data_IF_102352304008
#
_entry.id   IF_102352304008
#
_cell.length_a   1.000
_cell.length_b   1.000
_cell.length_c   1.000
_cell.angle_alpha   90.00
_cell.angle_beta   90.00
_cell.angle_gamma   90.00
#
_symmetry.space_group_name_H-M   'P 1'
#
loop_
_entity.id
_entity.type
_entity.pdbx_description
1 polymer ?
#
# COMPACT_ATOMS: atom_id res chain seq x y z
N UNK A 1 -34.84 55.25 8.61
CA UNK A 1 -33.51 54.62 9.66
C UNK A 1 -33.82 53.20 9.16
N UNK A 2 -33.28 52.65 7.63
CA UNK A 2 -33.49 51.42 7.20
C UNK A 2 -32.51 50.74 7.51
N UNK A 3 -32.01 49.75 8.72
CA UNK A 3 -31.31 48.58 8.89
C UNK A 3 -31.16 47.68 8.03
N UNK A 4 -29.95 47.87 7.14
CA UNK A 4 -29.25 47.25 6.54
C UNK A 4 -28.89 45.61 7.31
N UNK A 5 -29.67 44.68 7.12
CA UNK A 5 -29.39 43.12 7.37
C UNK A 5 -28.21 42.87 6.66
N UNK A 6 -26.96 43.11 6.96
CA UNK A 6 -25.59 42.22 6.74
C UNK A 6 -25.88 40.88 6.33
N UNK A 7 -26.06 40.09 5.73
CA UNK A 7 -26.52 38.80 5.28
C UNK A 7 -24.51 38.74 5.54
N UNK A 8 -24.08 37.58 6.61
CA UNK A 8 -23.17 36.90 7.05
C UNK A 8 -22.59 36.50 5.47
N UNK A 9 -21.36 36.39 5.34
CA UNK A 9 -20.58 36.21 4.21
C UNK A 9 -20.16 34.31 4.53
N UNK A 10 -20.82 33.74 4.24
CA UNK A 10 -20.50 32.22 4.74
C UNK A 10 -19.01 32.16 4.16
N UNK A 11 -17.86 31.41 5.44
CA UNK A 11 -16.61 31.66 5.04
C UNK A 11 -16.82 30.69 3.80
N UNK A 12 -15.94 30.32 3.07
CA UNK A 12 -16.02 29.37 1.96
C UNK A 12 -14.56 29.19 2.30
N UNK A 13 -14.97 27.90 3.22
CA UNK A 13 -13.65 27.05 4.11
C UNK A 13 -12.98 26.58 2.67
N UNK A 14 -11.57 27.13 2.49
CA UNK A 14 -10.33 26.56 1.11
C UNK A 14 -10.57 25.14 1.17
N UNK A 15 -10.41 25.20 0.30
CA UNK A 15 -9.81 23.28 -0.07
C UNK A 15 -8.67 22.92 0.98
N UNK A 16 -7.73 23.73 1.29
CA UNK A 16 -6.80 23.78 1.95
C UNK A 16 -6.90 23.38 3.17
N UNK A 17 -8.34 23.94 4.02
CA UNK A 17 -8.70 23.87 5.58
C UNK A 17 -9.19 22.91 5.67
N UNK A 18 -10.17 22.97 4.19
CA UNK A 18 -11.35 21.15 4.00
C UNK A 18 -10.42 19.74 4.31
N UNK A 19 -8.76 19.88 3.30
CA UNK A 19 -7.93 18.77 3.38
C UNK A 19 -7.28 18.75 4.84
N UNK A 20 -6.79 20.04 5.59
CA UNK A 20 -6.00 19.76 6.85
C UNK A 20 -7.17 19.20 7.94
N UNK A 21 -8.92 19.97 7.82
CA UNK A 21 -9.33 18.85 8.87
C UNK A 21 -9.77 17.52 8.38
N UNK A 22 -9.64 17.20 7.49
CA UNK A 22 -9.94 15.92 7.10
C UNK A 22 -8.94 14.87 7.84
N UNK A 23 -7.69 15.51 7.57
CA UNK A 23 -5.86 14.72 7.94
C UNK A 23 -6.00 14.92 9.50
N UNK A 24 -6.54 16.16 10.23
CA UNK A 24 -6.27 16.09 11.23
C UNK A 24 -7.31 14.83 12.30
N UNK A 25 -8.42 15.42 11.27
CA UNK A 25 -9.56 14.18 12.05
C UNK A 25 -9.00 12.44 12.09
N UNK A 26 -8.45 12.75 10.73
CA UNK A 26 -8.33 11.05 10.51
C UNK A 26 -6.98 10.68 11.50
N UNK A 27 -6.17 11.15 11.96
CA UNK A 27 -4.52 10.74 12.72
C UNK A 27 -5.38 10.92 13.79
N UNK A 28 -6.25 12.33 14.49
CA UNK A 28 -6.77 12.18 15.91
C UNK A 28 -7.46 11.07 16.09
N UNK A 29 -8.15 10.67 15.41
CA UNK A 29 -9.07 9.35 15.73
C UNK A 29 -8.04 7.86 15.34
N UNK A 30 -7.27 8.09 14.81
CA UNK A 30 -6.42 6.79 14.62
C UNK A 30 -5.56 6.78 16.10
N UNK A 31 -4.80 7.82 16.52
CA UNK A 31 -4.43 8.27 17.79
C UNK A 31 -4.89 7.83 18.97
N UNK A 32 -6.00 8.10 19.23
CA UNK A 32 -6.44 8.19 20.29
C UNK A 32 -7.46 6.24 20.05
N UNK A 33 -7.65 6.08 18.86
CA UNK A 33 -7.86 4.85 18.96
C UNK A 33 -7.11 3.96 19.84
N UNK A 34 -5.58 3.93 19.02
CA UNK A 34 -4.33 3.46 19.51
C UNK A 34 -4.06 3.35 20.79
N UNK A 35 -4.36 4.80 21.63
CA UNK A 35 -4.47 5.25 22.83
C UNK A 35 -5.08 4.34 23.66
N UNK A 36 -6.76 4.16 23.46
CA UNK A 36 -7.38 3.11 23.90
C UNK A 36 -7.05 1.90 23.82
N UNK A 37 -6.40 1.49 22.88
CA UNK A 37 -5.94 -0.19 22.74
C UNK A 37 -5.19 -0.45 23.30
N UNK A 38 -4.10 0.72 23.84
CA UNK A 38 -2.86 0.18 24.14
C UNK A 38 -3.53 0.19 25.75
N UNK A 39 -3.83 1.34 26.21
CA UNK A 39 -4.59 1.64 27.13
C UNK A 39 -5.19 0.00 28.28
N UNK A 40 -6.09 -0.56 27.28
CA UNK A 40 -6.75 -1.84 27.56
C UNK A 40 -5.69 -3.15 27.55
N UNK A 41 -4.70 -2.93 26.02
CA UNK A 41 -3.61 -4.04 26.05
C UNK A 41 -2.92 -4.40 27.36
N UNK A 42 -2.43 -2.92 27.90
CA UNK A 42 -1.37 -3.11 28.89
C UNK A 42 -1.94 -2.99 30.45
N UNK A 43 -3.57 -3.31 30.46
CA UNK A 43 -4.03 -3.05 31.93
C UNK A 43 -4.14 -2.12 32.65
N UNK A 44 -4.61 -0.76 32.03
CA UNK A 44 -4.55 0.85 32.66
C UNK A 44 -2.92 0.88 32.88
N UNK A 45 -1.96 0.44 31.73
CA UNK A 45 -0.50 1.27 31.48
C UNK A 45 0.23 0.11 32.70
N UNK A 46 -0.09 -0.85 32.90
CA UNK A 46 0.70 -1.46 34.23
C UNK A 46 1.68 -2.51 33.36
N UNK A 47 1.32 -2.72 31.83
CA UNK A 47 2.21 -3.91 31.30
C UNK A 47 3.48 -2.66 30.26
N UNK A 48 3.77 -1.76 30.27
CA UNK A 48 4.26 -1.32 29.12
C UNK A 48 5.93 -1.63 29.09
N UNK A 49 6.79 -1.86 27.77
CA UNK A 49 8.26 -2.21 27.97
C UNK A 49 8.78 -0.42 27.07
N UNK A 50 9.44 -0.26 27.80
CA UNK A 50 10.41 0.63 27.72
C UNK A 50 11.04 0.71 26.35
N UNK A 51 11.45 -0.23 26.08
CA UNK A 51 12.48 -0.96 25.18
C UNK A 51 11.66 -1.17 23.79
N UNK A 52 10.29 -1.39 23.72
CA UNK A 52 9.68 -0.86 22.93
C UNK A 52 9.18 0.78 22.51
N UNK A 53 8.89 1.96 23.37
CA UNK A 53 9.01 3.19 23.18
C UNK A 53 9.25 3.62 22.12
N UNK A 54 10.42 3.58 21.61
CA UNK A 54 11.04 4.35 20.69
C UNK A 54 10.23 3.71 18.73
N UNK A 55 9.80 2.18 18.71
CA UNK A 55 9.33 1.67 17.90
C UNK A 55 7.49 2.54 17.68
N UNK A 56 7.13 2.86 18.92
CA UNK A 56 5.94 3.26 19.49
C UNK A 56 5.97 5.09 18.72
N UNK A 57 6.82 5.79 18.90
CA UNK A 57 6.98 6.89 18.62
C UNK A 57 6.99 7.03 16.93
N UNK A 58 8.17 6.02 16.27
CA UNK A 58 8.55 5.82 14.94
C UNK A 58 7.31 5.53 14.27
N UNK A 59 5.83 4.67 14.96
CA UNK A 59 4.76 4.08 14.09
C UNK A 59 3.82 5.62 14.51
N UNK A 60 3.65 5.96 15.39
CA UNK A 60 2.98 7.44 15.31
C UNK A 60 3.29 8.89 14.04
N UNK A 61 4.77 8.47 13.98
CA UNK A 61 5.08 9.17 12.74
C UNK A 61 4.81 8.65 11.70
N UNK A 62 4.78 7.68 11.26
CA UNK A 62 4.74 6.58 10.24
C UNK A 62 2.69 7.21 9.92
N UNK A 63 1.88 6.86 10.59
CA UNK A 63 0.51 7.14 10.66
C UNK A 63 0.71 8.72 10.34
N UNK A 64 1.48 9.54 10.39
CA UNK A 64 0.80 10.85 10.01
C UNK A 64 1.60 11.05 9.06
N UNK A 65 2.71 10.67 8.58
CA UNK A 65 2.71 10.87 7.09
C UNK A 65 2.15 9.64 6.27
N UNK A 66 1.25 8.49 6.41
CA UNK A 66 0.59 7.79 5.74
C UNK A 66 -0.24 8.24 5.76
N UNK A 67 -1.54 9.25 6.38
CA UNK A 67 -2.64 9.57 6.34
C UNK A 67 -2.71 11.21 5.24
N UNK A 68 -1.37 11.84 5.43
CA UNK A 68 -1.38 12.85 4.81
C UNK A 68 -1.26 12.16 2.93
N UNK A 69 -0.29 11.60 2.84
CA UNK A 69 -0.21 11.12 1.54
C UNK A 69 -1.94 10.26 0.88
N UNK A 70 -1.97 9.70 1.86
CA UNK A 70 -3.35 8.98 1.41
C UNK A 70 -4.19 9.86 1.36
N UNK A 71 -4.98 10.55 1.67
CA UNK A 71 -5.82 11.80 1.54
C UNK A 71 -5.39 12.52 0.42
N UNK A 72 -3.79 13.13 0.56
CA UNK A 72 -3.72 13.68 -1.10
C UNK A 72 -3.78 12.92 -1.62
N UNK A 73 -3.99 11.50 -2.13
CA UNK A 73 -4.12 10.72 -3.03
C UNK A 73 -5.46 10.25 -3.12
N UNK A 74 -5.82 10.51 -2.76
CA UNK A 74 -7.25 10.04 -2.25
C UNK A 74 -8.29 11.35 -2.77
N UNK A 75 -8.30 12.81 -2.53
CA UNK A 75 -8.47 13.82 -2.57
C UNK A 75 -8.57 14.08 -4.21
N UNK A 76 -7.62 13.56 -5.01
CA UNK A 76 -7.47 13.28 -6.52
C UNK A 76 -8.39 12.96 -7.29
N UNK A 77 -9.05 13.99 -7.96
CA UNK A 77 -10.60 13.53 -8.94
C UNK A 77 -10.45 12.24 -9.59
N UNK A 78 -9.64 11.64 -10.15
CA UNK A 78 -9.70 10.49 -10.76
C UNK A 78 -9.20 8.78 -9.82
N UNK A 79 -9.45 9.16 -8.63
CA UNK A 79 -9.14 8.58 -7.18
C UNK A 79 -10.34 8.74 -6.78
N UNK A 80 -10.56 9.75 -6.39
CA UNK A 80 -11.85 9.91 -5.44
C UNK A 80 -13.31 9.13 -6.06
N UNK A 81 -13.54 9.60 -7.79
CA UNK A 81 -14.51 9.01 -8.01
C UNK A 81 -14.33 6.80 -7.99
N UNK A 82 -13.25 6.55 -8.43
CA UNK A 82 -12.41 5.20 -8.28
C UNK A 82 -13.13 4.68 -6.83
N UNK A 83 -12.27 5.50 -5.60
CA UNK A 83 -12.93 4.98 -4.76
C UNK A 83 -14.13 4.91 -3.90
N UNK A 84 -14.91 6.24 -4.34
CA UNK A 84 -16.56 6.72 -4.35
C UNK A 84 -17.74 5.56 -4.96
N UNK A 85 -17.01 5.13 -5.91
CA UNK A 85 -17.96 3.95 -6.50
C UNK A 85 -17.88 2.51 -6.66
N UNK A 86 -16.04 2.10 -6.18
CA UNK A 86 -15.73 1.36 -6.34
C UNK A 86 -15.87 0.18 -4.28
N UNK A 87 -15.87 1.53 -3.56
CA UNK A 87 -16.43 1.10 -2.26
C UNK A 87 -17.98 0.87 -2.44
N UNK A 88 -18.80 0.92 -2.94
CA UNK A 88 -20.60 0.91 -3.41
C UNK A 88 -20.36 -0.74 -3.75
N UNK A 89 -19.52 -1.09 -4.71
CA UNK A 89 -19.07 -2.49 -4.87
C UNK A 89 -18.76 -3.41 -4.37
N UNK A 90 -18.47 -2.70 -2.90
CA UNK A 90 -17.13 -3.60 -1.92
C UNK A 90 -18.28 -4.87 -1.70
N UNK A 91 -19.29 -5.53 -1.40
CA UNK A 91 -19.73 -6.38 -0.86
C UNK A 91 -20.54 -7.26 -2.29
N UNK A 92 -19.58 -7.11 -2.87
CA UNK A 92 -20.19 -8.12 -4.57
C UNK A 92 -19.15 -9.11 -4.44
N UNK A 93 -20.12 -10.41 -4.81
CA UNK A 93 -19.72 -12.02 -4.73
C UNK A 93 -18.43 -11.72 -5.01
N UNK A 94 -17.72 -11.40 -6.42
CA UNK A 94 -16.99 -11.39 -6.63
C UNK A 94 -15.60 -10.52 -5.82
N UNK A 95 -15.78 -10.13 -5.09
CA UNK A 95 -14.74 -9.26 -4.59
C UNK A 95 -13.79 -10.09 -3.67
N UNK A 96 -14.55 -11.05 -2.92
CA UNK A 96 -13.36 -11.60 -2.02
C UNK A 96 -12.02 -12.34 -2.76
N UNK A 97 -13.06 -13.16 -4.21
CA UNK A 97 -11.96 -13.62 -5.43
C UNK A 97 -11.25 -12.90 -5.90
N UNK A 98 -11.43 -11.34 -5.89
CA UNK A 98 -10.56 -10.55 -6.76
C UNK A 98 -9.37 -10.38 -5.24
N UNK A 99 -10.05 -9.67 -4.56
CA UNK A 99 -9.04 -9.55 -3.04
C UNK A 99 -7.90 -10.66 -2.81
N UNK A 100 -8.68 -11.83 -2.70
CA UNK A 100 -7.44 -12.43 -2.42
C UNK A 100 -6.66 -12.85 -3.43
N UNK A 101 -6.83 -13.56 -4.93
CA UNK A 101 -6.15 -13.62 -6.13
C UNK A 101 -5.24 -12.18 -6.25
N UNK A 102 -5.43 -11.03 -5.97
CA UNK A 102 -5.40 -9.66 -5.89
C UNK A 102 -3.84 -9.33 -4.76
N UNK A 103 -4.13 -9.74 -3.78
CA UNK A 103 -3.95 -9.17 -2.32
C UNK A 103 -3.14 -9.89 -1.79
N UNK A 104 -3.32 -11.41 -1.82
CA UNK A 104 -2.67 -12.75 -0.80
C UNK A 104 -1.97 -13.82 -1.96
N UNK A 105 -1.84 -13.43 -2.80
CA UNK A 105 -1.46 -14.79 -3.99
C UNK A 105 -0.71 -14.29 -5.26
N UNK A 106 -0.75 -12.71 -5.19
CA UNK A 106 -0.13 -11.74 -6.41
C UNK A 106 -0.47 -12.63 -7.89
N UNK A 107 -1.35 -12.89 -7.90
CA UNK A 107 -1.57 -13.72 -9.39
C UNK A 107 -1.19 -12.90 -10.84
N UNK A 108 -1.01 -11.45 -10.66
CA UNK A 108 -0.60 -10.91 -11.88
C UNK A 108 0.79 -10.43 -11.93
N UNK A 109 1.32 -10.78 -10.59
CA UNK A 109 3.02 -10.98 -10.71
C UNK A 109 3.12 -12.13 -11.37
N UNK A 110 2.34 -13.66 -11.00
CA UNK A 110 3.05 -14.76 -11.20
C UNK A 110 3.15 -14.95 -12.98
N UNK A 111 1.64 -13.80 -13.44
CA UNK A 111 1.56 -14.12 -15.56
C UNK A 111 2.81 -13.23 -15.70
N UNK A 112 3.97 -12.81 -14.97
CA UNK A 112 4.93 -11.78 -15.07
C UNK A 112 6.44 -12.54 -15.51
N UNK A 113 6.21 -13.62 -14.44
CA UNK A 113 7.33 -14.71 -14.09
C UNK A 113 7.20 -14.98 -12.61
N UNK A 114 7.44 -16.51 -12.81
CA UNK A 114 7.58 -16.86 -11.33
C UNK A 114 8.67 -16.24 -10.58
N UNK A 115 9.70 -16.18 -10.74
CA UNK A 115 11.10 -15.79 -10.22
C UNK A 115 10.57 -14.31 -8.98
N UNK A 116 9.74 -13.60 -10.39
CA UNK A 116 9.53 -12.10 -9.59
C UNK A 116 8.06 -12.39 -8.57
N UNK A 117 7.48 -13.35 -8.70
CA UNK A 117 6.29 -13.99 -8.04
C UNK A 117 7.04 -14.60 -6.57
N UNK A 118 7.61 -15.18 -6.74
CA UNK A 118 8.00 -15.99 -5.09
C UNK A 118 9.26 -14.63 -4.67
N UNK A 119 9.83 -13.77 -5.15
CA UNK A 119 10.16 -12.60 -4.71
C UNK A 119 9.32 -11.68 -3.93
N UNK A 120 8.58 -11.42 -4.82
CA UNK A 120 7.23 -10.81 -4.10
C UNK A 120 6.68 -11.28 -3.10
N UNK A 121 6.34 -12.69 -3.14
CA UNK A 121 5.62 -13.54 -2.07
C UNK A 121 6.65 -13.72 -0.60
N UNK A 122 8.17 -13.51 -0.67
CA UNK A 122 8.83 -13.62 0.06
C UNK A 122 9.17 -12.14 1.16
N UNK A 123 9.17 -11.27 0.28
CA UNK A 123 9.42 -9.43 0.74
C UNK A 123 7.92 -9.10 1.59
N UNK A 124 6.54 -9.12 0.31
CA UNK A 124 5.23 -8.92 1.12
C UNK A 124 5.01 -10.04 2.28
N UNK A 125 5.04 -11.01 2.41
CA UNK A 125 4.82 -11.81 3.59
C UNK A 125 5.40 -12.06 4.68
N UNK A 126 7.33 -11.94 3.97
CA UNK A 126 8.01 -11.60 5.28
C UNK A 126 7.51 -10.13 5.95
N UNK A 127 7.27 -9.27 5.36
CA UNK A 127 6.79 -7.96 5.66
C UNK A 127 5.73 -7.55 6.39
N UNK A 128 4.96 -8.46 5.96
CA UNK A 128 3.41 -8.66 6.75
C UNK A 128 3.36 -9.61 7.96
N UNK A 129 4.06 -10.45 7.81
CA UNK A 129 4.14 -11.62 9.46
C UNK A 129 4.91 -10.62 10.30
N UNK A 130 5.92 -10.11 9.94
CA UNK A 130 6.86 -8.69 10.69
C UNK A 130 5.27 -7.94 11.06
N UNK A 131 4.89 -6.95 10.70
CA UNK A 131 4.07 -6.09 11.16
C UNK A 131 2.84 -6.75 12.02
N UNK A 132 2.44 -7.87 11.77
CA UNK A 132 1.55 -8.45 12.49
C UNK A 132 2.10 -8.94 13.77
N UNK A 133 3.20 -9.66 13.72
CA UNK A 133 3.95 -9.75 15.36
C UNK A 133 4.17 -8.48 16.12
N UNK A 134 4.75 -7.35 15.30
CA UNK A 134 5.86 -5.97 16.54
C UNK A 134 4.26 -5.29 16.10
N UNK A 135 3.94 -5.13 15.82
CA UNK A 135 2.69 -3.99 16.15
C UNK A 135 1.72 -4.50 17.26
N UNK A 136 2.09 -5.73 17.75
CA UNK A 136 0.52 -5.61 18.26
C UNK A 136 1.73 -6.02 19.78
N UNK A 137 2.98 -6.46 19.66
CA UNK A 137 4.18 -6.40 21.13
C UNK A 137 4.58 -4.57 21.01
N UNK A 138 4.65 -4.13 20.48
CA UNK A 138 5.28 -2.62 20.59
C UNK A 138 3.41 -1.87 21.20
N UNK A 139 2.79 -1.89 20.64
CA UNK A 139 1.20 -1.18 21.45
C UNK A 139 1.29 -2.48 22.88
N UNK A 140 1.82 -3.24 23.37
CA UNK A 140 1.72 -4.09 24.25
C UNK A 140 0.44 -4.87 24.05
N UNK A 141 -0.68 -5.01 23.28
CA UNK A 141 -1.69 -5.72 22.56
C UNK A 141 -1.70 -7.59 23.08
N UNK A 142 -0.13 -8.13 22.70
CA UNK A 142 -0.09 -9.27 22.73
C UNK A 142 1.28 -9.22 23.84
N UNK A 143 1.46 -9.96 24.96
CA UNK A 143 2.81 -10.40 25.78
C UNK A 143 3.06 -12.19 26.32
N UNK A 144 3.95 -12.44 26.53
CA UNK A 144 3.98 -13.60 27.00
C UNK A 144 4.34 -13.86 28.46
N UNK A 145 4.04 -14.63 29.12
CA UNK A 145 4.27 -14.69 30.81
C UNK A 145 4.44 -15.83 30.61
N UNK A 146 4.89 -16.46 31.85
CA UNK A 146 5.84 -17.56 32.55
C UNK A 146 5.52 -18.44 33.79
N UNK A 147 4.06 -18.39 34.06
CA UNK A 147 3.70 -18.24 35.62
C UNK A 147 3.85 -19.50 36.03
N UNK A 148 3.86 -20.81 35.11
CA UNK A 148 4.60 -22.25 35.34
C UNK A 148 5.31 -22.65 34.60
N UNK A 149 6.41 -23.25 35.39
CA UNK A 149 7.77 -23.87 34.82
C UNK A 149 7.53 -24.63 33.56
N UNK A 150 7.96 -24.52 32.55
CA UNK A 150 7.75 -24.94 30.99
C UNK A 150 6.54 -24.43 30.39
N UNK A 151 5.51 -23.65 30.51
CA UNK A 151 4.56 -23.03 29.96
C UNK A 151 4.48 -21.96 29.58
N UNK A 152 4.55 -21.19 28.39
CA UNK A 152 3.95 -19.97 28.17
C UNK A 152 2.60 -19.91 28.22
N UNK A 153 2.32 -18.27 28.25
CA UNK A 153 0.73 -17.70 28.53
C UNK A 153 1.33 -16.75 27.40
N UNK A 154 0.38 -17.35 26.13
CA UNK A 154 0.21 -15.79 25.12
C UNK A 154 -1.42 -14.85 25.77
N UNK A 155 -0.62 -13.54 25.88
CA UNK A 155 -1.78 -12.52 26.66
C UNK A 155 -2.35 -12.01 25.75
N UNK A 156 -3.60 -11.90 25.43
CA UNK A 156 -3.68 -11.18 24.19
C UNK A 156 -4.82 -9.97 24.93
N UNK A 157 -4.54 -8.55 24.70
CA UNK A 157 -5.41 -7.83 25.63
C UNK A 157 -5.87 -7.71 26.85
N UNK A 158 -4.89 -8.39 27.16
CA UNK A 158 -4.87 -8.62 29.24
C UNK A 158 -5.65 -9.69 29.67
N UNK A 159 -6.50 -10.48 28.09
CA UNK A 159 -7.00 -11.73 28.53
C UNK A 159 -5.48 -12.94 27.97
N UNK A 160 -5.70 -13.93 28.93
CA UNK A 160 -4.97 -15.17 28.59
C UNK A 160 -6.31 -15.98 28.08
N UNK A 161 -5.01 -15.78 26.74
CA UNK A 161 -6.01 -16.81 25.55
C UNK A 161 -5.38 -17.73 25.26
N UNK A 162 -4.23 -18.17 25.68
CA UNK A 162 -4.12 -19.72 25.12
C UNK A 162 -2.39 -20.26 26.48
N UNK A 163 -2.31 -21.29 27.13
CA UNK A 163 -1.42 -21.51 27.87
C UNK A 163 -0.72 -23.05 26.96
N UNK A 164 0.66 -23.00 26.27
CA UNK A 164 1.54 -23.63 25.49
C UNK A 164 2.89 -23.96 26.22
N UNK A 165 2.95 -25.48 26.15
CA UNK A 165 4.71 -26.04 26.14
C UNK A 165 5.07 -25.35 25.13
N UNK A 166 6.07 -25.15 26.48
CA UNK A 166 7.78 -24.72 26.20
C UNK A 166 8.42 -24.83 24.48
N UNK A 167 8.45 -26.56 25.12
CA UNK A 167 9.00 -27.62 23.82
C UNK A 167 8.20 -27.45 23.11
N UNK A 168 6.40 -26.58 22.51
CA UNK A 168 5.86 -26.97 22.05
C UNK A 168 5.86 -26.58 20.55
N UNK A 169 5.31 -26.89 19.24
CA UNK A 169 5.24 -26.26 17.94
C UNK A 169 4.92 -24.79 18.13
N UNK A 170 3.94 -24.70 18.80
CA UNK A 170 3.35 -23.28 19.01
C UNK A 170 4.32 -22.27 19.41
N UNK A 171 4.86 -22.75 20.50
CA UNK A 171 6.17 -22.00 21.07
C UNK A 171 6.71 -21.70 19.94
N UNK A 172 7.41 -22.56 20.04
CA UNK A 172 8.17 -22.68 18.81
C UNK A 172 8.19 -21.06 17.50
N UNK A 173 7.03 -21.73 16.95
CA UNK A 173 6.65 -20.39 16.28
C UNK A 173 6.11 -19.23 16.44
N UNK A 174 6.07 -19.16 17.83
CA UNK A 174 5.51 -17.60 18.58
C UNK A 174 6.86 -16.72 18.72
N UNK A 175 7.83 -17.56 19.16
CA UNK A 175 9.50 -17.25 19.40
C UNK A 175 10.27 -17.46 17.94
N UNK A 176 10.02 -17.77 16.72
CA UNK A 176 10.75 -17.29 15.59
C UNK A 176 10.03 -16.44 14.84
N UNK A 177 8.42 -16.49 14.93
CA UNK A 177 7.75 -16.10 13.83
C UNK A 177 8.87 -14.75 12.94
N UNK A 178 9.27 -14.06 13.88
CA UNK A 178 10.37 -12.62 13.96
C UNK A 178 11.79 -13.03 12.85
N UNK A 179 12.41 -14.01 12.97
CA UNK A 179 13.09 -15.06 12.45
C UNK A 179 12.51 -15.09 11.07
N UNK A 180 12.08 -16.39 10.98
CA UNK A 180 11.21 -16.59 9.87
C UNK A 180 11.08 -15.77 8.70
N UNK A 181 10.29 -14.58 9.39
CA UNK A 181 9.78 -13.07 9.23
C UNK A 181 11.34 -12.40 7.96
N UNK A 182 12.54 -12.33 8.71
CA UNK A 182 13.53 -11.64 8.74
C UNK A 182 14.17 -12.92 7.21
N UNK A 183 14.48 -14.12 7.86
CA UNK A 183 14.75 -15.25 6.66
C UNK A 183 13.71 -14.82 5.06
N UNK A 184 12.70 -14.74 5.22
CA UNK A 184 12.19 -14.54 4.10
C UNK A 184 12.41 -13.02 3.24
N UNK A 185 12.28 -12.21 4.25
CA UNK A 185 12.74 -11.23 3.67
C UNK A 185 13.97 -10.77 3.24
N UNK A 186 15.22 -11.44 3.67
CA UNK A 186 16.33 -11.25 2.94
C UNK A 186 16.69 -11.70 1.84
N UNK A 187 16.15 -13.40 1.85
CA UNK A 187 16.09 -14.06 0.29
C UNK A 187 15.51 -13.62 -0.62
N UNK A 188 14.28 -12.65 -0.60
CA UNK A 188 13.62 -11.82 -1.42
C UNK A 188 14.23 -10.87 -1.78
N UNK A 189 14.61 -10.12 -0.98
CA UNK A 189 15.51 -9.06 -1.37
C UNK A 189 16.45 -8.96 -1.83
N UNK A 190 17.42 -10.27 -1.80
CA UNK A 190 18.91 -10.73 -2.63
C UNK A 190 18.27 -11.18 -3.80
N UNK A 191 16.93 -11.79 -3.85
CA UNK A 191 16.99 -12.19 -5.50
C UNK A 191 16.47 -10.76 -6.22
N UNK A 192 15.57 -9.64 -5.38
CA UNK A 192 15.03 -8.56 -5.91
C UNK A 192 16.53 -7.39 -6.63
N UNK A 193 17.85 -7.32 -5.48
CA UNK A 193 19.31 -7.14 -5.52
C UNK A 193 19.65 -8.17 -6.78
N UNK A 194 19.84 -9.23 -6.87
CA UNK A 194 20.25 -9.90 -7.81
C UNK A 194 19.61 -9.45 -9.64
N UNK A 195 18.46 -9.40 -9.34
CA UNK A 195 17.50 -9.62 -10.41
C UNK A 195 17.96 -8.07 -11.45
N UNK A 196 18.01 -7.34 -10.39
CA UNK A 196 18.17 -5.88 -10.85
C UNK A 196 19.27 -5.18 -11.01
N UNK A 197 20.65 -5.90 -10.58
CA UNK A 197 21.83 -6.11 -11.32
C UNK A 197 22.33 -6.65 -12.01
N UNK A 198 21.58 -7.63 -12.71
CA UNK A 198 21.34 -8.38 -13.72
C UNK A 198 21.09 -7.63 -15.12
N UNK A 199 19.69 -7.05 -14.94
CA UNK A 199 19.28 -6.77 -16.10
C UNK A 199 19.86 -5.22 -16.65
N UNK A 200 19.83 -5.32 -17.62
CA UNK A 200 20.67 -4.24 -18.46
C UNK A 200 19.50 -2.84 -18.53
N UNK A 201 18.09 -3.25 -19.04
CA UNK A 201 17.24 -2.06 -19.39
C UNK A 201 16.90 -1.40 -17.74
N UNK A 202 17.00 -2.39 -16.92
CA UNK A 202 16.63 -1.78 -15.11
C UNK A 202 17.73 -1.08 -14.63
N UNK A 203 19.17 -1.06 -15.20
CA UNK A 203 20.47 -0.39 -14.72
C UNK A 203 20.19 0.89 -14.94
N UNK A 204 19.66 1.47 -17.07
CA UNK A 204 19.33 2.60 -17.32
C UNK A 204 18.60 3.14 -16.20
N UNK A 205 17.07 3.13 -15.53
CA UNK A 205 16.13 3.90 -15.14
C UNK A 205 16.05 3.75 -13.96
N UNK A 206 17.42 3.13 -13.16
CA UNK A 206 17.00 3.38 -11.91
C UNK A 206 17.74 4.26 -10.85
N UNK A 207 16.52 4.85 -9.92
CA UNK A 207 17.07 5.90 -9.08
C UNK A 207 17.00 5.55 -7.28
N UNK A 208 18.55 5.20 -7.26
CA UNK A 208 18.78 4.54 -5.62
C UNK A 208 17.98 5.11 -4.91
N UNK A 209 17.42 6.21 -4.60
CA UNK A 209 16.70 6.48 -3.65
C UNK A 209 15.43 6.05 -3.90
N UNK A 210 15.10 5.42 -4.75
CA UNK A 210 13.39 4.40 -4.60
C UNK A 210 13.49 3.15 -5.05
N UNK A 211 14.90 2.98 -5.83
CA UNK A 211 14.90 1.40 -6.34
C UNK A 211 15.60 0.30 -5.22
N UNK A 212 17.19 0.83 -4.33
CA UNK A 212 18.23 0.34 -3.87
C UNK A 212 17.55 0.83 -2.30
N UNK A 213 17.52 2.07 -2.04
CA UNK A 213 17.23 2.35 -0.60
C UNK A 213 16.44 1.95 0.19
N UNK A 214 14.97 1.48 0.05
CA UNK A 214 13.79 0.39 0.21
C UNK A 214 14.32 -1.15 0.61
N UNK A 215 15.30 -1.32 -0.23
CA UNK A 215 15.89 -3.06 -0.26
C UNK A 215 17.05 -3.00 0.76
N UNK A 216 17.77 -1.85 0.77
CA UNK A 216 18.69 -1.83 1.63
C UNK A 216 18.15 -1.89 3.52
N UNK A 217 17.38 -1.07 3.29
CA UNK A 217 16.33 -0.89 4.52
C UNK A 217 15.57 -2.09 4.83
N UNK A 218 15.38 -2.91 4.14
CA UNK A 218 14.62 -4.01 5.12
C UNK A 218 15.27 -5.16 4.95
N UNK A 219 16.68 -5.09 4.49
CA UNK A 219 17.88 -6.04 4.34
C UNK A 219 18.58 -5.74 5.35
N UNK A 220 18.80 -3.94 6.28
CA UNK A 220 19.21 -3.99 7.46
C UNK A 220 18.51 -3.92 8.64
N UNK A 221 17.03 -4.31 8.50
CA UNK A 221 16.42 -4.74 9.63
C UNK A 221 16.34 -5.97 10.00
N UNK A 222 16.29 -6.60 8.60
CA UNK A 222 16.18 -8.32 8.75
C UNK A 222 17.44 -8.60 9.37
N UNK A 223 18.62 -8.44 8.65
CA UNK A 223 20.00 -8.50 9.45
C UNK A 223 20.09 -8.34 10.82
N UNK A 224 19.99 -6.92 11.28
CA UNK A 224 20.05 -6.54 12.76
C UNK A 224 19.09 -7.25 13.56
N UNK A 225 17.63 -7.63 13.03
CA UNK A 225 16.80 -8.10 14.13
C UNK A 225 17.36 -9.72 14.07
N UNK A 226 17.97 -11.08 12.87
CA UNK A 226 18.62 -11.96 13.43
C UNK A 226 19.80 -12.09 14.46
N UNK A 227 20.45 -10.83 14.39
CA UNK A 227 21.72 -11.01 14.87
C UNK A 227 21.18 -10.52 16.51
N UNK A 228 20.27 -10.06 16.69
CA UNK A 228 19.53 -9.86 18.23
C UNK A 228 19.37 -11.33 18.95
N UNK A 229 18.41 -12.26 17.72
CA UNK A 229 18.40 -13.64 17.83
C UNK A 229 19.63 -14.17 18.47
N UNK A 230 21.02 -13.89 17.18
CA UNK A 230 22.07 -14.60 17.53
C UNK A 230 22.85 -14.25 18.39
N UNK A 231 22.72 -12.94 19.44
CA UNK A 231 23.35 -12.51 20.34
C UNK A 231 23.08 -12.91 21.79
N UNK A 232 21.54 -13.19 21.71
CA UNK A 232 20.60 -13.93 22.65
C UNK A 232 21.01 -15.70 23.11
N UNK A 233 21.18 -15.86 22.21
CA UNK A 233 21.46 -17.53 22.10
C UNK A 233 22.74 -18.17 21.95
N UNK A 234 24.04 -17.58 20.97
CA UNK A 234 24.93 -17.77 21.05
C UNK A 234 26.17 -16.99 21.82
N UNK A 235 25.68 -15.37 22.03
CA UNK A 235 27.16 -14.78 22.54
C UNK A 235 25.95 -14.19 23.84
N UNK A 236 25.68 -14.84 24.84
CA UNK A 236 25.10 -14.63 25.73
C UNK A 236 24.30 -13.44 26.33
N UNK A 237 24.40 -12.57 25.48
CA UNK A 237 23.06 -11.34 25.55
C UNK A 237 24.66 -10.53 24.96
N UNK A 238 26.03 -10.54 24.36
CA UNK A 238 26.86 -9.95 23.86
C UNK A 238 26.55 -8.35 23.40
N UNK A 239 26.51 -7.18 23.52
CA UNK A 239 26.40 -6.08 22.71
C UNK A 239 24.60 -6.27 22.63
N UNK A 240 24.21 -6.97 23.18
CA UNK A 240 22.42 -6.95 22.58
C UNK A 240 21.87 -5.69 22.68
N UNK A 241 22.46 -4.58 23.96
CA UNK A 241 21.82 -3.06 24.13
C UNK A 241 21.87 -2.00 22.92
N UNK A 242 23.19 -2.70 22.50
CA UNK A 242 23.41 -1.40 21.30
C UNK A 242 23.21 -2.21 20.03
N UNK A 243 22.75 -3.65 19.64
CA UNK A 243 22.15 -3.68 18.85
C UNK A 243 20.76 -3.52 18.80
N UNK A 244 20.14 -3.68 19.74
CA UNK A 244 18.75 -3.29 20.37
C UNK A 244 18.82 -1.93 19.88
N UNK A 245 19.42 -0.76 20.06
CA UNK A 245 19.12 0.56 19.32
C UNK A 245 19.49 0.72 18.15
N UNK A 246 20.75 -0.04 17.43
CA UNK A 246 20.56 0.24 15.85
C UNK A 246 19.56 -0.43 15.30
N UNK A 247 18.49 -1.61 15.62
CA UNK A 247 17.77 -2.03 15.15
C UNK A 247 16.70 -1.45 15.50
N UNK A 248 16.42 -1.00 16.94
CA UNK A 248 15.22 0.33 16.78
C UNK A 248 15.28 1.41 15.14
N UNK A 249 16.79 1.92 15.93
CA UNK A 249 16.80 3.32 14.86
C UNK A 249 16.69 2.86 13.24
N UNK A 250 16.53 1.48 12.89
CA UNK A 250 16.64 0.81 11.66
C UNK A 250 15.11 0.84 11.27
N UNK A 251 14.51 0.26 12.02
CA UNK A 251 12.76 0.72 11.76
C UNK A 251 12.03 1.90 12.13
N UNK A 252 13.05 2.59 12.79
CA UNK A 252 12.01 4.28 13.29
C UNK A 252 12.11 4.74 11.67
N UNK A 253 13.63 4.84 11.05
CA UNK A 253 13.63 5.22 10.06
C UNK A 253 13.28 4.71 8.75
N UNK A 254 13.22 3.55 8.64
CA UNK A 254 12.06 2.47 7.54
C UNK A 254 10.63 2.98 7.79
N UNK A 255 10.39 3.63 9.06
CA UNK A 255 8.69 3.61 8.92
C UNK A 255 8.50 5.35 8.51
N UNK A 256 8.80 5.80 8.99
CA UNK A 256 9.35 7.20 8.44
C UNK A 256 9.60 7.60 6.70
N UNK A 257 10.49 6.89 6.15
CA UNK A 257 10.90 6.49 4.71
C UNK A 257 9.40 6.10 4.08
N UNK A 258 9.12 4.78 4.34
CA UNK A 258 7.71 4.07 4.37
C UNK A 258 6.64 4.96 3.74
N UNK A 259 5.76 6.15 4.08
CA UNK A 259 4.87 6.73 3.41
C UNK A 259 5.26 7.69 2.47
N UNK A 260 6.68 8.17 2.30
CA UNK A 260 6.67 9.02 0.82
C UNK A 260 7.88 8.01 0.36
N UNK A 261 8.10 6.62 0.42
CA UNK A 261 9.07 5.81 -0.61
C UNK A 261 8.33 5.51 -1.47
N UNK A 262 9.23 4.01 -1.72
CA UNK A 262 8.10 3.00 -3.06
C UNK A 262 7.53 2.36 -2.28
N UNK A 263 7.91 2.00 -0.88
CA UNK A 263 7.01 1.18 -0.16
C UNK A 263 5.70 1.45 -0.12
N UNK A 264 5.40 3.16 -0.04
CA UNK A 264 3.83 3.39 -0.20
C UNK A 264 2.85 3.24 -0.61
N UNK A 265 3.27 2.14 -1.81
CA UNK A 265 2.17 1.13 -2.68
C UNK A 265 1.81 -0.36 -1.67
N UNK A 266 2.41 -0.58 -0.68
CA UNK A 266 2.27 -1.61 0.56
C UNK A 266 0.48 -1.28 1.07
N UNK A 267 0.52 -0.32 1.59
CA UNK A 267 -0.84 0.35 2.02
C UNK A 267 -1.62 0.49 1.27
N UNK A 268 -1.45 1.11 -0.16
CA UNK A 268 -2.59 1.64 -1.03
C UNK A 268 -3.34 0.28 -1.49
N UNK A 269 -2.31 -0.86 -1.55
CA UNK A 269 -2.53 -2.01 -2.22
C UNK A 269 -3.97 -2.42 -2.14
N UNK A 270 -5.06 -2.35 -0.73
CA UNK A 270 -6.03 -3.00 -1.05
C UNK A 270 -6.97 -2.18 -1.85
N UNK A 271 -6.71 -0.98 -2.21
CA UNK A 271 -7.34 0.26 -3.03
C UNK A 271 -7.33 -0.82 -4.74
N UNK A 272 -6.59 -1.08 -5.00
CA UNK A 272 -6.47 -1.66 -6.39
C UNK A 272 -7.73 -2.80 -6.37
N UNK A 273 -8.48 -3.53 -5.41
CA UNK A 273 -9.60 -4.00 -5.70
C UNK A 273 -10.77 -3.29 -5.52
N UNK A 274 -10.87 -1.94 -5.44
CA UNK A 274 -11.90 -1.28 -6.24
C UNK A 274 -11.98 -0.68 -7.34
N UNK A 275 -10.94 -0.39 -7.54
CA UNK A 275 -10.64 -0.04 -9.22
C UNK A 275 -10.80 -1.23 -9.99
N UNK A 276 -10.35 -2.98 -9.57
CA UNK A 276 -10.87 -4.04 -10.34
C UNK A 276 -12.39 -4.27 -10.28
N UNK A 277 -13.31 -4.21 -8.72
CA UNK A 277 -14.46 -4.46 -9.20
C UNK A 277 -15.43 -3.29 -9.92
N UNK A 278 -14.76 -2.22 -9.55
CA UNK A 278 -15.39 -1.53 -10.61
C UNK A 278 -15.26 -1.35 -12.02
N UNK A 279 -14.11 -2.00 -12.76
CA UNK A 279 -13.64 -2.13 -14.06
C UNK A 279 -14.66 -3.42 -14.51
N UNK A 280 -14.57 -4.35 -13.65
CA UNK A 280 -15.71 -5.63 -13.49
C UNK A 280 -16.68 -5.16 -14.28
N UNK A 281 -17.35 -4.60 -12.89
CA UNK A 281 -18.87 -4.36 -12.75
C UNK A 281 -19.69 -3.86 -14.11
N UNK A 282 -18.83 -2.06 -14.25
CA UNK A 282 -19.30 -1.39 -15.26
C UNK A 282 -19.17 -2.39 -16.70
N UNK A 283 -17.89 -3.08 -16.66
CA UNK A 283 -17.62 -3.25 -18.24
C UNK A 283 -18.65 -4.54 -18.16
N UNK A 284 -19.33 -5.42 -17.34
CA UNK A 284 -20.48 -6.40 -17.38
C UNK A 284 -21.46 -5.83 -18.38
N UNK A 285 -21.68 -4.86 -17.45
CA UNK A 285 -23.12 -4.14 -18.24
C UNK A 285 -22.98 -3.20 -19.03
N UNK A 286 -22.04 -2.60 -19.86
CA UNK A 286 -22.50 -1.89 -20.79
C UNK A 286 -20.68 -1.19 -21.35
N UNK A 287 -20.37 -2.03 -22.30
CA UNK A 287 -19.17 -1.34 -22.99
C UNK A 287 -19.43 -0.37 -24.15
N UNK A 288 -18.67 0.15 -24.25
CA UNK A 288 -18.45 1.47 -25.26
C UNK A 288 -17.95 1.39 -26.02
N UNK A 289 -18.44 1.35 -27.36
CA UNK A 289 -17.67 1.10 -29.05
C UNK A 289 -16.77 2.52 -29.14
N UNK A 290 -15.84 2.09 -29.59
CA UNK A 290 -14.26 3.13 -30.44
C UNK A 290 -14.93 4.08 -31.01
N UNK A 291 -15.13 5.31 -31.54
CA UNK A 291 -16.10 6.51 -32.01
C UNK A 291 -14.78 5.95 -33.99
N UNK A 292 -13.83 5.75 -33.57
CA UNK A 292 -13.25 5.09 -34.80
C UNK A 292 -13.91 3.84 -35.68
N UNK A 293 -13.24 2.98 -34.98
CA UNK A 293 -13.19 1.36 -35.14
C UNK A 293 -14.72 0.68 -34.80
N UNK A 294 -15.09 1.45 -33.78
CA UNK A 294 -16.35 0.73 -33.30
C UNK A 294 -15.70 -0.72 -32.65
N UNK A 295 -14.31 -1.36 -32.00
CA UNK A 295 -13.81 -1.68 -30.65
C UNK A 295 -14.81 -1.27 -29.32
N UNK A 296 -15.05 -2.40 -29.23
CA UNK A 296 -15.54 -2.35 -27.58
C UNK A 296 -13.87 -2.37 -26.67
N UNK A 297 -14.07 -1.11 -25.94
CA UNK A 297 -12.66 -1.09 -24.94
C UNK A 297 -12.48 -0.38 -24.01
N UNK A 298 -13.67 0.25 -23.19
CA UNK A 298 -14.33 0.29 -21.75
C UNK A 298 -15.62 0.51 -21.45
N UNK A 299 -15.96 0.28 -20.19
CA UNK A 299 -17.23 0.93 -20.25
C UNK A 299 -17.65 2.42 -20.53
N UNK A 300 -19.31 2.10 -20.66
CA UNK A 300 -19.77 3.53 -20.70
C UNK A 300 -19.31 4.27 -19.86
N UNK A 301 -19.58 3.91 -18.59
CA UNK A 301 -19.32 4.72 -17.74
C UNK A 301 -18.00 5.44 -16.87
N UNK A 302 -17.42 4.47 -17.73
CA UNK A 302 -15.44 4.55 -17.46
C UNK A 302 -15.18 5.77 -18.73
N UNK A 303 -15.65 5.82 -19.63
CA UNK A 303 -15.12 6.74 -20.46
C UNK A 303 -15.95 8.40 -20.10
N UNK A 304 -17.28 7.89 -19.93
CA UNK A 304 -17.97 9.45 -18.67
C UNK A 304 -17.12 9.75 -17.92
N UNK A 305 -16.94 9.08 -16.91
CA UNK A 305 -15.99 9.64 -15.28
C UNK A 305 -14.64 10.14 -15.86
N UNK A 306 -13.86 9.56 -17.15
CA UNK A 306 -12.70 10.04 -17.42
C UNK A 306 -12.86 11.40 -18.02
N UNK A 307 -14.11 11.13 -19.37
CA UNK A 307 -14.75 13.14 -19.54
C UNK A 307 -14.75 13.97 -18.52
N UNK A 308 -15.35 13.37 -17.44
CA UNK A 308 -15.66 14.23 -16.56
C UNK A 308 -14.91 14.63 -15.47
N UNK A 309 -13.63 13.62 -15.41
CA UNK A 309 -12.33 13.80 -14.34
C UNK A 309 -11.18 15.09 -15.33
N UNK A 310 -11.60 15.01 -16.57
CA UNK A 310 -10.70 15.99 -17.30
C UNK A 310 -11.32 17.24 -17.61
N UNK A 311 -12.89 17.46 -17.61
CA UNK A 311 -13.53 18.83 -17.49
C UNK A 311 -13.34 19.08 -16.17
N UNK A 312 -12.94 18.36 -15.07
CA UNK A 312 -13.14 19.01 -13.60
C UNK A 312 -11.61 19.72 -13.73
N UNK A 313 -10.36 19.00 -14.46
CA UNK A 313 -8.98 19.65 -14.26
C UNK A 313 -8.88 20.77 -15.63
N UNK A 314 -10.09 21.47 -16.30
CA UNK A 314 -10.13 22.14 -17.39
C UNK A 314 -9.30 21.53 -18.62
N UNK A 315 -9.37 20.25 -18.54
CA UNK A 315 -8.41 19.59 -19.83
C UNK A 315 -9.50 19.16 -20.79
N UNK A 316 -9.82 20.23 -22.01
CA UNK A 316 -10.44 19.90 -23.23
C UNK A 316 -9.29 19.20 -24.45
N UNK A 317 -10.15 17.95 -24.67
CA UNK A 317 -10.03 17.01 -25.36
C UNK A 317 -10.68 16.66 -27.06
N UNK A 318 -11.58 17.50 -26.90
CA UNK A 318 -12.46 17.83 -27.89
C UNK A 318 -11.85 17.87 -29.45
N UNK A 319 -12.48 16.40 -30.51
CA UNK A 319 -12.13 16.58 -31.82
C UNK A 319 -12.78 17.59 -32.33
N UNK A 320 -12.28 17.86 -33.71
CA UNK A 320 -12.76 18.79 -34.96
C UNK A 320 -14.07 17.85 -34.87
N UNK A 321 -14.11 16.51 -35.50
CA UNK A 321 -15.42 15.50 -35.88
C UNK A 321 -16.50 15.58 -34.61
N UNK A 322 -16.15 16.07 -34.19
CA UNK A 322 -17.47 16.47 -32.54
C UNK A 322 -17.49 15.47 -31.25
N UNK A 323 -16.49 14.34 -31.30
CA UNK A 323 -16.20 13.00 -29.85
C UNK A 323 -15.09 13.98 -29.53
N UNK A 324 -14.89 13.25 -28.29
CA UNK A 324 -13.51 13.71 -27.68
C UNK A 324 -12.36 11.84 -27.33
N UNK A 325 -11.06 12.64 -27.27
CA UNK A 325 -10.13 12.19 -27.63
C UNK A 325 -10.65 10.58 -26.61
N UNK A 326 -11.42 10.60 -25.26
CA UNK A 326 -11.50 9.95 -24.43
C UNK A 326 -12.26 9.03 -24.48
N UNK A 327 -12.87 9.22 -26.10
CA UNK A 327 -14.06 8.06 -26.40
C UNK A 327 -13.33 7.15 -27.43
N UNK A 328 -12.20 7.26 -27.47
CA UNK A 328 -11.14 6.42 -28.91
C UNK A 328 -10.48 5.42 -28.09
N UNK A 329 -10.61 3.37 -28.09
CA UNK A 329 -9.23 3.00 -27.97
C UNK A 329 -7.83 3.48 -28.45
N UNK A 330 -7.40 3.16 -27.21
CA UNK A 330 -5.77 2.72 -27.10
C UNK A 330 -4.82 3.50 -28.72
N UNK A 331 -4.88 1.98 -29.52
CA UNK A 331 -4.79 2.40 -30.86
C UNK A 331 -5.17 3.54 -31.56
N UNK A 332 -6.51 3.69 -32.30
CA UNK A 332 -7.14 4.86 -32.51
C UNK A 332 -6.21 6.07 -31.91
N UNK A 333 -6.44 6.17 -30.71
CA UNK A 333 -6.10 7.24 -29.60
C UNK A 333 -4.23 7.32 -30.36
N UNK A 334 -3.32 6.20 -30.68
CA UNK A 334 -2.12 6.45 -30.42
C UNK A 334 -1.90 6.76 -32.35
N UNK A 335 -2.94 6.76 -32.90
CA UNK A 335 -3.30 7.09 -34.67
C UNK A 335 -3.58 8.65 -34.79
N UNK A 336 -4.31 9.51 -34.36
CA UNK A 336 -3.98 10.27 -34.05
C UNK A 336 -2.99 10.91 -33.31
N UNK A 337 -2.57 10.84 -32.33
CA UNK A 337 -0.81 11.29 -31.23
C UNK A 337 0.12 11.06 -33.06
N UNK A 338 -0.15 10.30 -33.84
CA UNK A 338 1.09 9.80 -34.80
C UNK A 338 0.39 10.72 -35.93
N UNK A 339 -0.63 11.30 -36.32
CA UNK A 339 -0.92 12.34 -36.68
C UNK A 339 0.06 13.47 -36.95
N UNK A 340 -0.60 13.96 -35.85
CA UNK A 340 0.01 15.66 -35.39
C UNK A 340 1.41 15.40 -35.07
N UNK A 341 2.01 14.47 -35.28
CA UNK A 341 3.71 14.40 -35.29
C UNK A 341 4.13 14.35 -36.53
N UNK A 342 3.79 13.18 -37.41
CA UNK A 342 3.64 13.19 -38.36
C UNK A 342 3.14 14.25 -39.87
N UNK A 343 1.97 14.84 -39.77
CA UNK A 343 1.30 15.63 -40.66
C UNK A 343 0.86 15.08 -41.51
N UNK A 344 0.95 13.54 -41.87
CA UNK A 344 0.03 12.54 -42.44
C UNK A 344 -1.35 12.01 -41.16
N UNK A 345 -2.36 12.20 -41.77
CA UNK A 345 -3.85 11.55 -41.04
C UNK A 345 -3.61 10.48 -41.16
N UNK A 346 -2.88 9.45 -40.16
CA UNK A 346 -2.64 8.10 -40.22
C UNK A 346 -3.78 8.16 -39.44
N UNK A 347 -4.80 8.69 -38.41
CA UNK A 347 -5.52 7.92 -38.30
C UNK A 347 -6.97 7.33 -38.64
N UNK A 348 -6.76 8.02 -40.31
CA UNK A 348 -8.12 8.02 -41.23
C UNK A 348 -7.31 6.60 -42.67
N UNK A 349 -6.12 6.27 -41.92
CA UNK A 349 -5.61 4.85 -42.84
C UNK A 349 -6.16 3.91 -42.14
N UNK A 350 -7.42 2.95 -42.24
CA UNK A 350 -7.78 1.61 -41.98
C UNK A 350 -6.70 0.33 -41.58
N UNK A 351 -5.57 0.32 -41.86
CA UNK A 351 -4.72 -0.63 -41.60
C UNK A 351 -4.48 -1.06 -40.07
N UNK A 352 -4.32 -1.96 -39.74
CA UNK A 352 -4.73 -2.62 -38.41
C UNK A 352 -2.91 -3.02 -38.13
N UNK A 353 -2.38 -2.05 -36.95
CA UNK A 353 -1.40 -2.26 -36.65
C UNK A 353 -1.29 -3.24 -35.90
N UNK A 354 0.13 -3.80 -36.39
CA UNK A 354 0.26 -5.18 -35.81
C UNK A 354 0.67 -5.79 -34.52
N UNK A 355 0.64 -4.83 -34.08
CA UNK A 355 0.87 -5.06 -32.71
C UNK A 355 0.23 -4.68 -31.54
N UNK A 356 -1.34 -4.13 -31.69
CA UNK A 356 -3.08 -3.78 -31.15
C UNK A 356 -2.54 -4.98 -29.64
N UNK A 357 -1.96 -5.86 -29.63
CA UNK A 357 -2.16 -7.22 -28.98
C UNK A 357 -1.33 -7.74 -28.44
N UNK A 358 -0.14 -6.42 -28.01
CA UNK A 358 1.09 -6.24 -27.28
C UNK A 358 1.20 -6.48 -25.80
N UNK A 359 0.67 -7.82 -25.35
CA UNK A 359 0.30 -8.17 -23.38
C UNK A 359 2.05 -7.48 -22.79
N UNK A 360 2.44 -6.00 -22.98
CA UNK A 360 2.93 -5.46 -22.19
C UNK A 360 3.08 -5.59 -20.82
#
# INVERSE_FOLDING_TARGET
MEAKLVAGKKQERSINDAFASHFAKSVFLTVVGLAILTFIGTRMFSHIDLNLYGYMVGTLVFIGGFFYRFIAWGERPPTKIIIKKGLKLLFRKNTAKTAVSHLAIYDFIRNRGFYRWVQHILIGWGCVLACLVTFPLVFSWMYFTMEDNGYYTIVLFGMNVMKVPAEGIIAFLSYNALNIAAIMVITGVCMALSRRLKNMQARAEQKFIYDFLPLYLLLFISITGLLLTVQNVFLHGWMQPQMSLIHQFSVIVTLIYLPFGKLAHIPFRPMSVLARNYREHYGEQHMKECKVCGDKFVSVEQSKDVIQVLGVNEIEFNMEDGFNLAELCLPCRRKYRIARFSGYPTHQVKVKEANQNAKG
#
